data_IF_562505352838
#
_entry.id   IF_562505352838
#
_cell.length_a   1.000
_cell.length_b   1.000
_cell.length_c   1.000
_cell.angle_alpha   90.00
_cell.angle_beta   90.00
_cell.angle_gamma   90.00
#
_symmetry.space_group_name_H-M   'P 1'
#
loop_
_entity.id
_entity.type
_entity.pdbx_description
1 polymer ?
#
# COMPACT_ATOMS: atom_id res chain seq x y z
N UNK A 1 23.35 -3.57 20.57
CA UNK A 1 22.08 -3.27 20.74
C UNK A 1 21.61 -4.37 20.61
N UNK A 2 20.94 -4.46 21.16
CA UNK A 2 19.36 -5.84 21.23
C UNK A 2 19.04 -6.53 20.27
N UNK A 3 18.88 -7.85 19.60
CA UNK A 3 18.15 -8.30 18.35
C UNK A 3 16.91 -8.05 17.86
N UNK A 4 16.31 -7.83 19.18
CA UNK A 4 14.79 -7.35 18.77
C UNK A 4 15.24 -5.76 18.56
N UNK A 5 15.59 -4.58 18.95
CA UNK A 5 15.39 -3.73 18.22
C UNK A 5 15.76 -3.15 16.56
N UNK A 6 16.93 -4.08 16.54
CA UNK A 6 17.21 -4.39 14.76
C UNK A 6 16.15 -5.03 14.06
N UNK A 7 15.30 -5.70 14.27
CA UNK A 7 14.28 -6.21 13.97
C UNK A 7 13.25 -5.46 13.70
N UNK A 8 12.80 -4.89 14.10
CA UNK A 8 11.86 -3.96 14.50
C UNK A 8 12.07 -2.48 13.33
N UNK A 9 13.33 -2.12 13.87
CA UNK A 9 13.64 -0.99 12.70
C UNK A 9 14.02 -1.41 11.36
N UNK A 10 14.41 -2.67 10.97
CA UNK A 10 14.64 -3.36 9.57
C UNK A 10 13.03 -3.01 8.78
N UNK A 11 11.83 -4.04 9.75
CA UNK A 11 10.36 -4.05 9.53
C UNK A 11 10.04 -2.47 8.90
N UNK A 12 10.24 -1.54 9.96
CA UNK A 12 9.84 0.25 9.74
C UNK A 12 10.33 0.46 8.64
N UNK A 13 11.57 0.20 8.10
CA UNK A 13 11.97 0.93 7.04
C UNK A 13 11.52 0.14 6.06
N UNK A 14 11.30 -1.16 6.14
CA UNK A 14 10.81 -1.90 4.58
C UNK A 14 9.54 -1.37 4.11
N UNK A 15 8.86 -1.15 5.48
CA UNK A 15 7.68 -0.46 5.06
C UNK A 15 7.38 0.97 4.96
N UNK A 16 8.39 2.04 5.48
CA UNK A 16 8.47 3.28 4.61
C UNK A 16 9.24 3.57 3.55
N UNK A 17 10.23 2.31 3.25
CA UNK A 17 10.68 2.71 1.72
C UNK A 17 8.97 1.89 0.71
N UNK A 18 8.18 0.93 0.71
CA UNK A 18 7.23 0.44 0.39
C UNK A 18 5.60 1.63 0.07
N UNK A 19 6.05 2.79 1.59
CA UNK A 19 5.19 4.38 1.56
C UNK A 19 5.70 5.08 0.53
N UNK A 20 6.74 5.36 1.00
CA UNK A 20 7.66 6.31 -0.19
C UNK A 20 7.82 6.04 -2.03
N UNK A 21 7.37 4.71 -2.26
CA UNK A 21 7.37 4.31 -3.26
C UNK A 21 6.24 4.71 -3.87
N UNK A 22 5.08 5.27 -3.35
CA UNK A 22 3.68 5.72 -4.15
C UNK A 22 3.63 7.22 -3.72
N UNK A 23 4.62 8.27 -3.48
CA UNK A 23 4.29 9.50 -3.09
C UNK A 23 4.29 10.33 -4.67
N UNK A 24 5.14 9.92 -5.73
CA UNK A 24 4.96 10.33 -7.17
C UNK A 24 3.46 10.05 -7.25
N UNK A 25 2.83 8.75 -6.91
CA UNK A 25 1.77 8.19 -7.75
C UNK A 25 0.43 9.59 -6.78
N UNK A 26 0.81 9.33 -5.77
CA UNK A 26 -0.38 10.05 -5.09
C UNK A 26 -0.31 11.97 -4.98
N UNK A 27 0.95 12.45 -5.31
CA UNK A 27 1.18 13.73 -6.09
C UNK A 27 1.51 13.70 -7.42
N UNK A 28 0.51 13.15 -8.31
CA UNK A 28 0.57 13.21 -9.39
C UNK A 28 -0.25 13.69 -9.56
N UNK A 29 -0.79 15.08 -11.06
CA UNK A 29 -1.18 15.82 -11.83
C UNK A 29 -2.44 14.92 -12.72
N UNK A 30 -2.53 13.79 -12.53
CA UNK A 30 -3.20 12.75 -13.61
C UNK A 30 -3.54 12.10 -12.63
N UNK A 31 -3.55 11.25 -11.08
CA UNK A 31 -4.19 11.07 -9.82
C UNK A 31 -4.93 12.17 -9.81
N UNK A 32 -4.72 13.73 -9.35
CA UNK A 32 -5.03 14.46 -9.09
C UNK A 32 -6.43 14.90 -9.95
N UNK A 33 -6.48 14.85 -11.04
CA UNK A 33 -7.78 15.37 -11.98
C UNK A 33 -8.34 13.96 -11.58
N UNK A 34 -7.55 12.93 -12.07
CA UNK A 34 -8.70 11.32 -12.35
C UNK A 34 -9.67 11.53 -10.71
N UNK A 35 -9.40 11.44 -9.62
CA UNK A 35 -10.23 11.77 -8.41
C UNK A 35 -11.14 12.56 -8.62
N UNK A 36 -11.28 13.56 -9.16
CA UNK A 36 -12.29 14.77 -9.31
C UNK A 36 -13.06 14.26 -10.67
N UNK A 37 -13.11 13.13 -11.36
CA UNK A 37 -13.81 12.59 -12.34
C UNK A 37 -13.18 13.65 -13.48
N UNK A 38 -12.05 14.20 -13.50
CA UNK A 38 -11.49 15.02 -14.63
C UNK A 38 -10.54 14.11 -15.83
N UNK A 39 -10.19 13.14 -15.48
CA UNK A 39 -9.45 12.33 -16.55
C UNK A 39 -9.96 10.58 -16.40
N UNK A 40 -11.11 10.18 -16.97
CA UNK A 40 -11.63 9.06 -17.45
C UNK A 40 -11.04 8.10 -17.88
N UNK A 41 -10.05 8.58 -18.69
CA UNK A 41 -9.16 7.51 -19.14
C UNK A 41 -8.07 6.54 -18.17
N UNK A 42 -7.60 7.34 -17.43
CA UNK A 42 -6.80 7.27 -15.96
C UNK A 42 -6.95 5.50 -15.73
N UNK A 43 -7.85 4.98 -15.17
CA UNK A 43 -8.11 3.86 -15.39
C UNK A 43 -7.38 2.33 -16.56
N UNK A 44 -7.56 2.71 -17.30
CA UNK A 44 -7.49 2.33 -18.70
C UNK A 44 -6.22 2.23 -18.67
N UNK A 45 -5.23 3.16 -18.93
CA UNK A 45 -3.87 3.73 -19.44
C UNK A 45 -3.17 3.51 -17.75
N UNK A 46 -3.12 4.02 -16.72
CA UNK A 46 -2.92 3.51 -15.62
C UNK A 46 -2.68 2.08 -14.69
N UNK A 47 -3.91 1.90 -14.64
CA UNK A 47 -4.21 0.83 -13.15
C UNK A 47 -4.70 -0.68 -14.30
N UNK A 48 -4.00 -0.50 -15.56
CA UNK A 48 -4.37 -1.88 -16.63
C UNK A 48 -3.09 -3.21 -15.62
N UNK A 49 -3.39 -4.65 -15.93
CA UNK A 49 -3.07 -5.57 -15.43
C UNK A 49 -1.31 -5.19 -15.59
N UNK A 50 -0.84 -4.61 -16.58
CA UNK A 50 0.58 -4.42 -17.30
C UNK A 50 1.23 -3.45 -16.22
N UNK A 51 0.38 -2.09 -15.76
CA UNK A 51 0.63 -1.16 -14.97
C UNK A 51 0.93 -1.84 -13.17
N UNK A 52 -0.34 -2.53 -13.03
CA UNK A 52 -0.10 -3.01 -11.64
C UNK A 52 0.93 -3.79 -11.65
N UNK A 53 0.96 -4.93 -12.33
CA UNK A 53 2.16 -5.38 -12.41
C UNK A 53 3.69 -5.16 -12.42
N UNK A 54 3.50 -3.90 -12.85
CA UNK A 54 4.93 -3.02 -13.06
C UNK A 54 5.31 -2.41 -11.33
N UNK A 55 4.10 -1.68 -10.72
CA UNK A 55 4.13 -1.35 -9.47
C UNK A 55 4.05 -2.52 -8.58
N UNK A 56 4.03 -3.60 -8.98
CA UNK A 56 3.78 -4.26 -8.03
C UNK A 56 2.84 -4.53 -6.43
N UNK A 57 1.40 -3.84 -6.94
CA UNK A 57 0.78 -3.86 -5.78
C UNK A 57 -0.37 -5.28 -6.05
N UNK A 58 -0.81 -5.60 -5.02
CA UNK A 58 -1.68 -6.98 -4.74
C UNK A 58 -3.19 -5.52 -4.28
N UNK A 59 -3.21 -4.39 -4.20
CA UNK A 59 -4.75 -3.50 -3.49
C UNK A 59 -4.03 -2.28 -4.30
N UNK A 60 -5.12 -1.62 -4.94
CA UNK A 60 -5.11 -0.23 -5.32
C UNK A 60 -6.11 0.24 -4.98
N UNK A 61 -6.72 1.58 -4.19
CA UNK A 61 -7.98 1.92 -4.18
C UNK A 61 -7.44 4.21 -4.51
N UNK A 62 -8.42 4.42 -5.22
CA UNK A 62 -8.72 6.11 -5.12
C UNK A 62 -9.99 6.05 -3.93
N UNK A 63 -9.92 6.90 -3.51
CA UNK A 63 -10.79 7.30 -2.45
C UNK A 63 -11.25 8.71 -2.23
N UNK A 64 -12.61 9.24 -2.58
CA UNK A 64 -12.65 10.66 -2.27
C UNK A 64 -12.36 11.25 -1.04
N UNK A 65 -12.15 12.50 -0.49
CA UNK A 65 -12.22 13.64 0.98
C UNK A 65 -13.67 12.84 1.77
N UNK A 66 -14.85 12.29 1.27
CA UNK A 66 -16.22 11.57 1.38
C UNK A 66 -15.92 10.11 1.79
N UNK A 67 -14.78 9.61 1.56
CA UNK A 67 -14.39 8.15 2.01
C UNK A 67 -15.65 7.48 0.90
N UNK A 68 -15.87 8.35 -0.22
CA UNK A 68 -16.24 7.42 -1.57
C UNK A 68 -15.25 6.76 -2.22
N UNK A 69 -15.32 5.21 -2.34
CA UNK A 69 -14.40 4.80 -3.36
C UNK A 69 -14.56 5.15 -4.82
N UNK A 70 -13.76 5.78 -5.38
CA UNK A 70 -13.83 6.70 -6.54
C UNK A 70 -13.05 5.23 -7.31
N UNK A 71 -12.48 4.25 -7.11
CA UNK A 71 -11.96 3.66 -7.95
C UNK A 71 -11.27 2.65 -7.05
N UNK A 72 -11.41 1.15 -7.39
CA UNK A 72 -10.58 0.36 -6.32
C UNK A 72 -10.72 -1.32 -7.09
N UNK A 73 -8.98 -1.91 -6.64
CA UNK A 73 -9.26 -3.40 -7.48
C UNK A 73 -7.96 -4.19 -6.71
N UNK A 74 -8.30 -5.75 -6.50
CA UNK A 74 -7.25 -6.45 -5.68
C UNK A 74 -6.64 -6.60 -7.43
N UNK A 75 -5.51 -7.38 -7.26
CA UNK A 75 -4.49 -7.73 -8.23
C UNK A 75 -3.37 -9.08 -7.87
N UNK A 76 -3.77 -9.84 -8.26
CA UNK A 76 -3.20 -11.10 -8.38
C UNK A 76 -1.58 -11.01 -8.95
N UNK A 77 -0.72 -10.68 -8.39
CA UNK A 77 0.68 -10.72 -9.01
C UNK A 77 1.25 -12.08 -9.67
N UNK A 78 0.78 -12.82 -8.86
CA UNK A 78 1.41 -14.79 -9.82
C UNK A 78 0.56 -14.88 -11.10
N UNK A 79 -0.90 -14.50 -10.97
CA UNK A 79 -1.78 -15.10 -12.29
C UNK A 79 -1.37 -13.27 -13.34
N UNK A 80 -1.48 -12.29 -12.81
CA UNK A 80 -1.51 -11.05 -13.37
C UNK A 80 -2.58 -10.63 -13.56
N UNK A 81 -3.74 -10.91 -13.14
CA UNK A 81 -5.02 -10.42 -13.46
C UNK A 81 -5.98 -9.56 -12.08
N UNK A 82 -6.44 -8.64 -12.43
CA UNK A 82 -7.49 -8.21 -11.54
C UNK A 82 -8.48 -9.04 -11.11
N UNK A 83 -8.86 -8.52 -9.84
CA UNK A 83 -9.59 -9.70 -8.86
C UNK A 83 -10.12 -8.51 -8.24
N UNK A 84 -11.53 -9.06 -7.64
CA UNK A 84 -12.34 -8.10 -6.50
C UNK A 84 -11.42 -8.20 -4.94
N UNK A 85 -11.69 -6.70 -4.67
CA UNK A 85 -10.76 -6.72 -3.66
C UNK A 85 -11.17 -7.60 -2.10
N UNK A 86 -10.37 -8.08 -1.62
CA UNK A 86 -10.90 -8.89 -0.75
C UNK A 86 -11.75 -8.42 0.52
N UNK A 87 -12.83 -9.47 0.89
CA UNK A 87 -13.64 -8.98 1.63
C UNK A 87 -13.14 -8.35 3.49
N UNK A 88 -12.07 -9.28 3.78
CA UNK A 88 -11.11 -8.87 4.87
C UNK A 88 -10.37 -7.56 4.68
N UNK A 89 -10.05 -7.58 3.73
CA UNK A 89 -9.40 -5.81 3.55
C UNK A 89 -10.68 -4.94 3.43
N UNK A 90 -11.60 -4.94 2.71
CA UNK A 90 -12.93 -4.36 2.79
C UNK A 90 -13.60 -3.87 4.22
N UNK A 91 -13.14 -4.82 5.10
CA UNK A 91 -13.82 -4.72 6.37
C UNK A 91 -12.77 -4.64 7.20
N UNK A 92 -11.20 -4.43 6.96
CA UNK A 92 -10.86 -3.80 7.94
C UNK A 92 -9.91 -2.46 7.20
N UNK A 93 -9.99 -1.90 6.44
CA UNK A 93 -9.49 -0.98 6.06
C UNK A 93 -10.65 0.21 5.05
N UNK A 94 -11.70 -0.04 4.76
CA UNK A 94 -12.34 0.77 4.19
C UNK A 94 -13.48 1.38 5.38
N UNK A 95 -13.45 0.13 6.19
CA UNK A 95 -14.66 0.45 7.18
C UNK A 95 -14.12 1.67 8.15
N UNK A 96 -12.73 1.69 8.21
CA UNK A 96 -12.28 2.45 9.21
C UNK A 96 -11.59 3.59 8.77
N UNK A 97 -12.33 4.79 8.65
CA UNK A 97 -11.76 5.80 8.06
C UNK A 97 -10.53 6.39 9.01
N UNK A 98 -9.75 5.81 9.75
CA UNK A 98 -8.28 6.47 10.04
C UNK A 98 -7.68 6.54 8.84
N UNK A 99 -7.65 5.54 8.17
CA UNK A 99 -6.20 5.37 7.07
C UNK A 99 -6.61 6.36 5.64
N UNK A 100 -8.07 7.30 5.49
CA UNK A 100 -8.53 7.97 4.49
C UNK A 100 -8.53 9.40 4.90
N UNK A 101 -8.13 9.53 6.46
CA UNK A 101 -7.95 10.82 7.30
C UNK A 101 -7.13 11.35 7.21
N UNK A 102 -6.24 12.71 6.61
CA UNK A 102 -4.77 12.99 6.53
C UNK A 102 -5.10 14.78 7.06
N UNK A 103 -4.03 15.10 7.83
CA UNK A 103 -4.33 16.31 8.40
C UNK A 103 -3.27 17.29 7.46
N UNK A 104 -2.44 16.76 6.61
CA UNK A 104 -1.40 18.15 5.72
C UNK A 104 -0.75 17.00 4.22
N UNK A 105 -0.92 17.73 3.65
CA UNK A 105 -0.23 17.18 2.10
C UNK A 105 0.78 16.05 2.30
N UNK A 106 1.34 16.08 3.44
CA UNK A 106 3.07 15.16 3.80
C UNK A 106 2.22 14.20 4.52
N UNK A 107 1.20 14.01 4.94
CA UNK A 107 0.34 13.33 6.54
C UNK A 107 -0.10 11.72 5.91
N UNK A 108 1.43 11.08 5.64
CA UNK A 108 1.25 9.64 4.81
C UNK A 108 0.88 8.42 6.17
N UNK A 109 -0.05 7.78 6.09
CA UNK A 109 -0.31 6.49 7.24
C UNK A 109 0.49 5.39 6.35
N UNK A 110 1.02 4.18 7.20
CA UNK A 110 1.47 3.32 6.27
C UNK A 110 1.61 2.10 7.64
N UNK A 111 1.82 0.63 7.27
CA UNK A 111 1.42 -0.64 8.11
C UNK A 111 1.95 -1.49 7.83
N UNK A 112 1.76 -2.38 9.03
CA UNK A 112 1.39 -3.96 8.01
C UNK A 112 -0.04 -4.15 8.89
N UNK A 113 -0.83 -4.80 7.92
CA UNK A 113 -2.05 -5.27 8.08
C UNK A 113 -1.52 -7.06 8.22
N UNK A 114 -2.98 -7.64 9.40
CA UNK A 114 -2.56 -9.01 9.01
C UNK A 114 -3.91 -9.64 9.07
N UNK A 115 -4.09 -10.03 7.58
CA UNK A 115 -5.30 -10.64 7.07
C UNK A 115 -5.37 -12.25 7.20
N UNK A 116 -6.37 -12.97 6.97
CA UNK A 116 -6.73 -14.04 6.62
C UNK A 116 -5.53 -14.99 5.11
N UNK A 117 -5.68 -13.76 4.14
CA UNK A 117 -4.47 -13.90 3.07
C UNK A 117 -3.21 -13.98 3.27
N UNK A 118 -2.88 -13.39 4.28
CA UNK A 118 -1.51 -13.25 4.81
C UNK A 118 -1.11 -11.69 5.98
N UNK A 119 -0.47 -11.58 5.66
CA UNK A 119 0.35 -9.46 5.91
C UNK A 119 0.46 -8.90 4.96
N UNK A 120 0.06 -7.94 5.20
CA UNK A 120 -0.30 -7.07 3.92
C UNK A 120 0.38 -5.39 4.56
N UNK A 121 1.88 -5.11 3.68
CA UNK A 121 1.82 -3.61 3.82
C UNK A 121 1.25 -2.91 3.37
N UNK A 122 0.35 -1.97 3.95
CA UNK A 122 -0.23 -0.47 3.51
C UNK A 122 0.63 0.78 3.63
N UNK A 123 0.40 1.44 2.35
CA UNK A 123 0.28 3.10 2.61
C UNK A 123 -0.84 3.32 2.16
N UNK A 124 -1.24 4.79 3.03
CA UNK A 124 -2.48 5.33 2.66
C UNK A 124 -1.74 6.77 2.21
N UNK A 125 -1.59 7.43 1.01
CA UNK A 125 -1.50 8.96 1.55
C UNK A 125 -2.19 10.35 0.47
N UNK A 126 -1.97 11.45 0.87
CA UNK A 126 -3.29 12.24 0.69
C UNK A 126 -2.69 12.27 -1.09
N UNK A 127 -4.22 12.38 -1.84
CA UNK A 127 -4.07 13.15 -3.27
C UNK A 127 -3.79 14.48 -3.26
N UNK A 128 -2.81 14.77 -3.84
CA UNK A 128 -2.33 16.62 -4.33
C UNK A 128 -1.66 16.76 -5.79
N UNK A 129 -1.43 17.68 -5.84
CA UNK A 129 -0.84 18.29 -7.28
C UNK A 129 0.54 17.72 -7.45
N UNK A 130 0.87 17.98 -8.49
CA UNK A 130 1.83 18.14 -8.72
C UNK A 130 3.18 18.43 -7.92
N UNK A 131 2.97 19.70 -7.42
CA UNK A 131 4.08 20.59 -6.80
C UNK A 131 3.89 20.04 -4.83
N UNK A 132 3.23 18.98 -5.10
CA UNK A 132 2.92 18.45 -3.17
C UNK A 132 1.92 19.24 -2.66
N UNK A 133 1.13 20.08 -2.85
CA UNK A 133 0.50 21.35 -2.53
C UNK A 133 -0.97 20.65 -2.31
N UNK A 134 -1.73 20.71 -1.30
CA UNK A 134 -3.14 20.86 -1.31
C UNK A 134 -3.83 21.38 -2.47
N UNK A 135 -5.36 21.44 -2.26
CA UNK A 135 -6.36 21.23 -1.44
C UNK A 135 -6.14 19.56 -1.45
N UNK A 136 -6.01 18.96 -0.68
CA UNK A 136 -5.90 17.17 -0.32
C UNK A 136 -7.30 16.78 -1.17
N UNK A 137 -7.02 16.15 -1.74
CA UNK A 137 -8.78 15.32 -2.96
C UNK A 137 -9.30 14.27 -2.78
N UNK A 138 -8.36 13.48 -2.09
CA UNK A 138 -8.63 12.09 -1.36
C UNK A 138 -8.10 11.12 -1.01
N UNK A 139 -7.27 10.24 -0.71
CA UNK A 139 -6.59 9.02 -0.43
C UNK A 139 -6.53 8.01 -1.66
N UNK A 140 -4.98 7.99 -2.37
CA UNK A 140 -4.40 7.00 -2.61
C UNK A 140 -3.71 6.01 -1.61
N UNK A 141 -4.67 4.97 -1.58
CA UNK A 141 -4.29 3.35 -0.63
C UNK A 141 -4.09 2.16 -1.63
N UNK A 142 -3.07 1.76 -1.08
CA UNK A 142 -2.16 1.05 -1.71
C UNK A 142 -1.44 -0.34 -0.69
N UNK A 143 -1.73 -1.45 -1.32
CA UNK A 143 -0.96 -2.24 -0.57
C UNK A 143 -0.43 -3.93 -1.14
N UNK A 144 0.22 -4.39 -0.55
CA UNK A 144 1.14 -5.90 -0.79
C UNK A 144 1.56 -6.25 0.04
N UNK A 145 1.36 -7.82 -0.52
CA UNK A 145 1.12 -9.03 0.35
C UNK A 145 2.57 -8.80 0.64
N UNK A 146 3.40 -9.22 1.74
CA UNK A 146 4.68 -9.54 2.43
C UNK A 146 5.05 -11.37 2.32
N UNK A 147 5.41 -11.59 0.83
CA UNK A 147 5.69 -13.30 0.63
C UNK A 147 6.50 -13.32 0.75
N UNK A 148 7.23 -14.58 1.05
CA UNK A 148 8.56 -14.84 0.78
C UNK A 148 9.03 -14.19 -0.58
N UNK A 149 8.49 -14.50 -1.10
CA UNK A 149 8.91 -13.90 -2.67
C UNK A 149 9.37 -11.95 -2.35
N UNK A 150 8.30 -11.62 -1.66
CA UNK A 150 8.72 -10.29 -1.79
C UNK A 150 9.75 -9.93 -0.70
N UNK A 151 10.03 -10.82 0.59
CA UNK A 151 10.81 -10.59 1.26
C UNK A 151 12.34 -11.02 0.63
N UNK A 152 12.41 -12.02 -0.13
CA UNK A 152 13.75 -11.96 -0.84
C UNK A 152 13.86 -11.35 -1.36
N UNK A 153 13.27 -10.01 -2.10
CA UNK A 153 13.79 -9.29 -3.32
C UNK A 153 13.75 -7.82 -2.47
N UNK A 154 13.67 -7.70 -1.05
CA UNK A 154 14.23 -6.97 -0.14
C UNK A 154 16.02 -6.40 -0.33
N UNK A 155 16.22 -5.20 -0.60
CA UNK A 155 17.35 -5.11 -0.27
C UNK A 155 18.28 -5.72 0.97
N UNK A 156 19.10 -6.84 0.81
CA UNK A 156 19.30 -7.87 2.18
C UNK A 156 20.34 -6.60 2.75
N UNK A 157 20.36 -5.90 3.52
CA UNK A 157 21.23 -5.17 3.93
C UNK A 157 22.06 -6.75 4.85
N UNK A 158 23.21 -6.33 4.43
CA UNK A 158 24.35 -7.56 4.72
C UNK A 158 24.16 -8.32 6.08
N UNK A 159 23.29 -8.33 6.82
CA UNK A 159 23.26 -8.48 8.71
C UNK A 159 21.99 -9.49 8.98
N UNK A 160 20.89 -9.32 8.30
CA UNK A 160 20.00 -10.32 8.64
C UNK A 160 19.52 -10.87 7.54
N UNK A 161 18.81 -12.73 7.73
CA UNK A 161 17.88 -13.08 6.68
C UNK A 161 16.30 -12.94 7.26
N UNK A 162 15.73 -12.05 6.84
CA UNK A 162 14.30 -12.45 7.66
C UNK A 162 13.33 -13.27 6.88
N UNK A 163 12.79 -13.61 7.84
CA UNK A 163 11.09 -14.63 7.49
C UNK A 163 10.11 -14.38 8.49
N UNK A 164 8.66 -14.67 8.12
CA UNK A 164 7.53 -14.52 8.28
C UNK A 164 7.53 -15.96 9.00
N UNK A 165 6.93 -16.03 10.49
CA UNK A 165 6.95 -16.77 11.57
C UNK A 165 5.68 -16.92 12.02
N UNK A 166 4.45 -17.84 11.99
CA UNK A 166 3.27 -17.80 12.47
C UNK A 166 4.00 -17.19 14.01
N UNK A 167 3.01 -16.87 15.21
CA UNK A 167 3.02 -16.57 16.54
C UNK A 167 3.41 -17.92 17.24
N UNK A 168 2.62 -18.90 16.51
CA UNK A 168 2.54 -20.47 17.41
C UNK A 168 3.57 -21.45 16.85
N UNK A 169 4.58 -20.79 15.70
CA UNK A 169 5.58 -21.73 15.16
C UNK A 169 6.44 -22.20 15.94
N UNK A 170 6.80 -23.60 15.93
CA UNK A 170 7.60 -24.38 17.23
C UNK A 170 9.04 -24.00 16.62
N UNK A 171 9.01 -23.11 15.53
CA UNK A 171 11.05 -22.76 15.50
C UNK A 171 10.99 -21.49 16.38
N UNK A 172 10.32 -20.85 16.67
CA UNK A 172 10.28 -19.60 17.85
C UNK A 172 11.24 -19.48 18.44
N UNK A 173 12.17 -18.81 18.44
CA UNK A 173 12.77 -18.59 19.83
C UNK A 173 11.69 -18.68 20.88
N UNK A 174 12.29 -19.18 21.85
CA UNK A 174 11.48 -19.35 23.62
C UNK A 174 12.76 -17.76 24.26
#
# INVERSE_FOLDING_TARGET
>A
MKPSKVMVSAIDQINSQFNDRFADWSAWDDSYAFIAGQKPEFERVNLNPQSLANIRVNLILFVDRAGQMIYGTGFNLQTKRLIPIPNSVQQQVVSNNMLLQHQSANDSKYGLLVLPEGVMMLAARPLVNSDGKGPIRGTLLVGRYLTAEEIARLPQTQQFALRLLPINDPKLPT
#
